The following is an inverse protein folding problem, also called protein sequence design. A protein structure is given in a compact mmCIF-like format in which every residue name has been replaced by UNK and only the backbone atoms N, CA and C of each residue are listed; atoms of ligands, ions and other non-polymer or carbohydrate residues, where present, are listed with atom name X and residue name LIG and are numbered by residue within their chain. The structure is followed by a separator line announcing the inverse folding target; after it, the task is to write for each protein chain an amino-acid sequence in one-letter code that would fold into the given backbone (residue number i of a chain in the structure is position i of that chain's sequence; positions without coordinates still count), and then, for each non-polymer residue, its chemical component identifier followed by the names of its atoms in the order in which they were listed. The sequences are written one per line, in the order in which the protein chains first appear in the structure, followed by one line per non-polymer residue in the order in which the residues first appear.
data_IF_133635154416
#
_entry.id   IF_133635154416
#
_cell.length_a   1.000
_cell.length_b   1.000
_cell.length_c   1.000
_cell.angle_alpha   90.00
_cell.angle_beta   90.00
_cell.angle_gamma   90.00
#
_symmetry.space_group_name_H-M   'P 1'
#
loop_
_entity.id
_entity.type
_entity.pdbx_description
1 polymer ?
#
# COMPACT_ATOMS: atom_id res chain seq x y z
N UNK A 1 -41.67 -17.11 -8.25
CA UNK A 1 -41.32 -16.12 -7.58
C UNK A 1 -41.51 -14.75 -7.84
N UNK A 2 -42.13 -14.02 -6.74
CA UNK A 2 -42.52 -12.74 -6.78
C UNK A 2 -41.12 -11.35 -6.95
N UNK A 3 -41.26 -10.69 -7.03
CA UNK A 3 -40.44 -9.42 -6.78
C UNK A 3 -39.65 -9.50 -5.74
N UNK A 4 -40.17 -9.73 -5.19
CA UNK A 4 -39.55 -9.47 -3.41
C UNK A 4 -39.04 -10.67 -3.34
N UNK A 5 -39.58 -11.70 -3.37
CA UNK A 5 -38.72 -12.82 -2.95
C UNK A 5 -37.14 -12.89 -3.74
N UNK A 6 -37.74 -12.62 -5.21
CA UNK A 6 -36.12 -12.37 -6.37
C UNK A 6 -35.44 -11.31 -5.46
N UNK A 7 -35.71 -10.62 -5.76
CA UNK A 7 -34.79 -9.33 -4.66
C UNK A 7 -34.11 -9.95 -3.27
N UNK A 8 -34.82 -10.55 -2.65
CA UNK A 8 -34.55 -11.55 -1.28
C UNK A 8 -33.04 -12.05 -1.42
N UNK A 9 -34.09 -12.78 -2.76
CA UNK A 9 -32.73 -14.29 -2.56
C UNK A 9 -31.26 -13.20 -3.77
N UNK A 10 -31.45 -12.46 -4.66
CA UNK A 10 -30.56 -11.48 -4.79
C UNK A 10 -29.24 -11.11 -4.03
N UNK A 11 -29.83 -10.31 -3.13
CA UNK A 11 -29.31 -10.01 -1.94
C UNK A 11 -28.66 -10.66 -1.15
N UNK A 12 -29.51 -12.24 -0.80
CA UNK A 12 -28.76 -13.08 -0.10
C UNK A 12 -27.49 -13.65 -0.98
N UNK A 13 -27.42 -13.87 -2.14
CA UNK A 13 -26.22 -14.29 -2.51
C UNK A 13 -25.54 -13.36 -2.81
N UNK A 14 -25.48 -11.88 -3.18
CA UNK A 14 -24.58 -10.86 -3.29
C UNK A 14 -23.98 -11.39 -1.83
N UNK A 15 -24.77 -11.13 -0.49
CA UNK A 15 -24.00 -11.08 0.90
C UNK A 15 -22.87 -12.37 0.36
N UNK A 16 -23.73 -13.38 0.48
CA UNK A 16 -23.16 -14.86 0.58
C UNK A 16 -21.49 -14.91 -0.09
N UNK A 17 -21.71 -14.20 -1.22
CA UNK A 17 -20.43 -13.80 -1.94
C UNK A 17 -19.33 -13.08 -1.06
N UNK A 18 -19.38 -12.19 -0.61
CA UNK A 18 -18.73 -11.73 0.55
C UNK A 18 -17.99 -12.53 1.97
N UNK A 19 -18.96 -13.43 2.50
CA UNK A 19 -18.53 -14.72 3.04
C UNK A 19 -18.19 -15.04 3.15
N UNK A 20 -18.59 -16.19 1.79
CA UNK A 20 -17.53 -17.26 1.30
C UNK A 20 -16.42 -17.18 0.81
N UNK A 21 -16.53 -16.04 -0.35
CA UNK A 21 -15.53 -16.05 -1.53
C UNK A 21 -13.60 -15.73 -0.52
N UNK A 22 -13.71 -14.28 0.41
CA UNK A 22 -12.62 -14.42 1.14
C UNK A 22 -12.00 -15.77 1.99
N UNK A 23 -12.38 -16.38 2.31
CA UNK A 23 -11.78 -17.82 2.66
C UNK A 23 -11.14 -18.57 1.74
N UNK A 24 -10.92 -17.80 0.46
CA UNK A 24 -10.18 -18.73 -0.32
C UNK A 24 -9.17 -17.94 -1.47
N UNK A 25 -9.47 -16.30 -0.36
CA UNK A 25 -8.64 -15.37 -1.61
C UNK A 25 -7.28 -14.85 -0.58
N UNK A 26 -6.53 -14.00 -1.48
CA UNK A 26 -5.62 -13.18 -0.43
C UNK A 26 -5.54 -12.17 -1.23
N UNK A 27 -6.54 -11.58 -1.63
CA UNK A 27 -6.94 -10.53 -1.63
C UNK A 27 -8.27 -10.26 -1.73
N UNK A 28 -8.88 -8.90 -2.10
CA UNK A 28 -10.35 -8.59 -2.18
C UNK A 28 -10.97 -9.15 -3.65
N UNK A 29 -12.09 -8.95 -3.89
CA UNK A 29 -12.83 -9.79 -5.50
C UNK A 29 -12.68 -9.28 -6.36
N UNK A 30 -12.79 -7.77 -6.36
CA UNK A 30 -12.51 -7.36 -7.73
C UNK A 30 -10.89 -7.44 -7.77
N UNK A 31 -9.98 -7.21 -6.99
CA UNK A 31 -8.74 -7.64 -7.70
C UNK A 31 -8.40 -8.83 -8.09
N UNK A 32 -9.00 -10.22 -7.19
CA UNK A 32 -8.72 -11.63 -7.76
C UNK A 32 -9.41 -11.58 -9.03
N UNK A 33 -10.82 -10.78 -9.32
CA UNK A 33 -11.24 -11.14 -10.31
C UNK A 33 -10.47 -10.59 -11.79
N UNK A 34 -9.60 -9.18 -11.38
CA UNK A 34 -8.49 -8.97 -12.06
C UNK A 34 -7.24 -9.69 -12.70
N UNK A 35 -6.84 -10.24 -11.67
CA UNK A 35 -6.00 -10.68 -11.54
C UNK A 35 -6.11 -11.98 -12.34
N UNK A 36 -7.21 -12.61 -13.13
CA UNK A 36 -7.35 -13.80 -13.64
C UNK A 36 -8.04 -13.17 -14.86
N UNK A 37 -8.59 -12.15 -15.09
CA UNK A 37 -10.05 -11.88 -16.22
C UNK A 37 -9.45 -10.41 -16.76
N UNK A 38 -8.47 -9.40 -15.64
CA UNK A 38 -8.08 -7.99 -16.36
C UNK A 38 -6.84 -8.25 -17.13
N UNK A 39 -6.28 -6.71 -17.38
CA UNK A 39 -5.07 -7.12 -18.37
C UNK A 39 -4.02 -7.47 -17.46
N UNK A 40 -3.37 -8.12 -18.69
CA UNK A 40 -1.80 -8.53 -17.59
C UNK A 40 -1.19 -7.60 -17.46
N UNK A 41 -0.58 -7.79 -16.81
CA UNK A 41 0.90 -7.25 -16.02
C UNK A 41 1.90 -6.42 -17.06
N UNK A 42 1.81 -7.13 -18.41
CA UNK A 42 2.82 -7.10 -19.37
C UNK A 42 2.19 -5.81 -20.36
N UNK A 43 1.14 -5.27 -20.05
CA UNK A 43 0.58 -4.00 -20.28
C UNK A 43 1.29 -2.67 -20.12
N UNK A 44 2.02 -3.01 -18.59
CA UNK A 44 2.99 -1.77 -18.36
C UNK A 44 3.93 -1.76 -19.31
N UNK A 45 4.60 -2.54 -19.90
CA UNK A 45 5.79 -2.74 -20.85
C UNK A 45 6.26 -0.86 -21.15
N UNK A 46 6.92 -0.55 -20.74
CA UNK A 46 7.77 0.51 -21.17
C UNK A 46 7.26 2.15 -20.76
N UNK A 47 6.37 1.91 -19.37
CA UNK A 47 5.54 2.97 -18.51
C UNK A 47 6.97 2.94 -17.62
N UNK A 48 7.03 4.58 -17.36
CA UNK A 48 8.31 4.90 -16.34
C UNK A 48 7.61 5.43 -14.97
N UNK A 49 8.09 4.90 -13.89
CA UNK A 49 7.54 4.52 -13.28
C UNK A 49 8.74 4.80 -11.91
N UNK A 50 8.17 5.65 -11.11
CA UNK A 50 9.03 6.25 -9.89
C UNK A 50 8.79 5.26 -8.95
N UNK A 51 9.74 4.38 -7.87
CA UNK A 51 8.91 3.94 -6.88
C UNK A 51 9.66 4.85 -5.11
N UNK A 52 8.94 5.38 -4.24
CA UNK A 52 9.48 5.54 -3.00
C UNK A 52 9.83 4.49 -2.35
N UNK A 53 10.72 4.46 -1.30
CA UNK A 53 10.59 2.97 -0.47
C UNK A 53 11.56 1.87 -0.93
N UNK A 54 11.55 1.85 -1.87
CA UNK A 54 11.82 0.72 -3.25
C UNK A 54 13.39 -0.13 -2.12
N UNK A 55 13.94 0.47 -1.53
CA UNK A 55 15.03 -0.15 -0.91
C UNK A 55 14.85 -1.86 0.15
N UNK A 56 13.27 -1.97 0.00
CA UNK A 56 13.13 -3.11 0.92
C UNK A 56 11.94 -3.30 1.06
N UNK A 57 11.26 -4.75 1.36
CA UNK A 57 9.94 -4.93 1.45
C UNK A 57 8.82 -4.75 0.07
N UNK A 58 7.90 -4.42 0.22
CA UNK A 58 6.98 -4.43 -0.75
C UNK A 58 7.56 -3.38 -2.08
N UNK A 59 8.52 -2.56 -1.60
CA UNK A 59 8.99 -1.36 -2.86
C UNK A 59 9.77 -2.27 -3.61
N UNK A 60 10.48 -2.66 -2.83
CA UNK A 60 11.97 -3.85 -3.67
C UNK A 60 11.44 -4.67 -4.74
N UNK A 61 10.40 -5.40 -3.91
CA UNK A 61 9.83 -6.68 -4.70
C UNK A 61 8.74 -6.06 -6.09
N UNK A 62 7.96 -5.06 -5.55
CA UNK A 62 7.47 -4.38 -6.70
C UNK A 62 8.00 -3.73 -8.03
N UNK A 63 9.50 -3.00 -7.33
CA UNK A 63 10.58 -2.90 -8.63
C UNK A 63 10.81 -4.38 -9.48
N UNK A 64 10.87 -5.52 -8.87
CA UNK A 64 11.54 -6.71 -9.61
C UNK A 64 10.24 -6.96 -10.19
N UNK A 65 8.78 -7.24 -9.89
CA UNK A 65 7.66 -7.77 -10.86
C UNK A 65 7.77 -6.57 -12.02
N UNK A 66 7.66 -5.24 -11.99
CA UNK A 66 7.80 -4.41 -13.06
C UNK A 66 8.94 -3.93 -14.12
N UNK A 67 9.93 -4.46 -13.46
CA UNK A 67 11.66 -4.99 -14.05
C UNK A 67 11.20 -5.63 -15.35
N UNK A 68 10.49 -7.22 -14.39
CA UNK A 68 10.47 -8.19 -15.70
C UNK A 68 9.18 -7.70 -17.06
N UNK A 69 8.42 -7.11 -16.76
CA UNK A 69 7.58 -6.40 -17.72
C UNK A 69 8.31 -5.35 -18.32
N UNK A 70 9.54 -4.95 -18.23
CA UNK A 70 10.01 -3.95 -19.13
C UNK A 70 9.77 -2.42 -18.59
N UNK A 71 9.13 -2.35 -17.44
CA UNK A 71 9.31 -1.20 -17.24
C UNK A 71 10.43 -0.29 -17.10
N UNK A 72 10.60 1.05 -17.06
CA UNK A 72 11.60 1.96 -16.84
C UNK A 72 11.48 2.17 -15.09
N UNK A 73 12.06 2.22 -14.59
CA UNK A 73 12.31 2.24 -13.04
C UNK A 73 12.94 3.63 -12.62
N UNK A 74 12.66 4.78 -11.91
CA UNK A 74 13.53 5.22 -10.49
C UNK A 74 13.05 4.58 -9.82
N UNK A 75 13.91 4.42 -8.34
CA UNK A 75 13.97 3.32 -6.99
C UNK A 75 15.07 4.66 -6.20
N UNK A 76 13.70 5.10 -5.37
CA UNK A 76 14.32 6.23 -4.46
C UNK A 76 13.76 5.54 -2.89
N UNK A 77 14.98 5.30 -1.92
CA UNK A 77 15.45 5.77 -0.52
C UNK A 77 16.44 6.09 -0.08
N UNK A 78 16.95 6.10 1.16
CA UNK A 78 17.90 6.89 1.76
C UNK A 78 18.88 6.34 1.52
N UNK A 79 18.77 4.39 1.62
CA UNK A 79 20.25 3.69 1.61
C UNK A 79 20.43 3.30 0.17
N UNK A 80 21.36 3.71 0.02
CA UNK A 80 22.18 3.58 -1.20
C UNK A 80 22.48 2.63 -1.78
N UNK A 81 23.50 1.90 -1.21
CA UNK A 81 23.53 -0.06 -0.91
C UNK A 81 22.34 -0.79 -1.69
N UNK A 82 21.01 -0.21 -0.74
CA UNK A 82 20.19 -1.42 -0.92
C UNK A 82 19.53 -1.33 -2.02
N UNK A 83 19.55 0.32 -2.44
CA UNK A 83 19.01 1.16 -3.80
C UNK A 83 20.19 -0.18 -4.80
N UNK A 84 21.07 -0.10 -4.97
CA UNK A 84 22.42 -0.76 -6.15
C UNK A 84 22.00 -1.84 -5.87
N UNK A 85 21.92 -2.84 -4.83
CA UNK A 85 21.10 -4.12 -5.07
C UNK A 85 20.05 -4.77 -5.46
N UNK A 86 18.91 -3.58 -5.24
CA UNK A 86 17.90 -3.73 -6.06
C UNK A 86 18.11 -3.76 -7.43
N UNK A 87 18.96 -2.51 -7.74
CA UNK A 87 18.97 -2.03 -9.21
C UNK A 87 19.33 -3.48 -9.87
N UNK A 88 20.36 -3.83 -9.61
CA UNK A 88 21.56 -5.09 -9.95
C UNK A 88 20.58 -5.98 -10.50
N UNK A 89 19.25 -6.48 -9.00
CA UNK A 89 18.46 -7.65 -9.36
C UNK A 89 17.77 -7.48 -10.36
N UNK A 90 17.05 -6.29 -10.43
CA UNK A 90 16.17 -6.17 -11.42
C UNK A 90 16.88 -5.97 -13.06
N UNK A 91 18.38 -6.08 -13.34
CA UNK A 91 18.91 -5.95 -14.55
C UNK A 91 19.22 -7.84 -14.89
N UNK A 92 20.07 -8.09 -13.71
CA UNK A 92 20.23 -9.66 -13.78
C UNK A 92 18.75 -10.67 -13.78
N UNK A 93 17.73 -10.08 -13.54
CA UNK A 93 16.44 -11.20 -13.76
C UNK A 93 15.57 -10.54 -15.12
N UNK A 94 16.11 -9.34 -15.54
CA UNK A 94 15.69 -8.72 -17.00
C UNK A 94 16.94 -8.59 -17.85
N UNK A 95 17.40 -8.98 -18.85
CA UNK A 95 18.45 -9.11 -19.70
C UNK A 95 18.03 -7.94 -20.55
N UNK A 96 16.76 -7.54 -21.00
CA UNK A 96 16.32 -6.55 -22.13
C UNK A 96 16.57 -4.79 -21.67
N UNK A 97 16.73 -4.47 -20.26
CA UNK A 97 16.69 -3.71 -19.08
C UNK A 97 18.36 -3.37 -19.70
N UNK A 98 18.64 -2.02 -19.42
CA UNK A 98 19.68 -1.41 -19.74
C UNK A 98 19.80 -0.53 -18.39
N UNK A 99 21.07 -0.31 -18.15
CA UNK A 99 21.33 0.81 -16.71
C UNK A 99 20.66 1.64 -17.09
N UNK A 100 20.45 2.23 -17.85
CA UNK A 100 19.54 3.56 -18.30
C UNK A 100 18.14 3.32 -18.15
N UNK A 101 17.61 2.03 -18.05
CA UNK A 101 15.85 1.58 -17.86
C UNK A 101 15.80 1.47 -16.34
N UNK A 102 16.87 1.16 -15.24
CA UNK A 102 16.62 1.03 -14.02
C UNK A 102 17.28 1.97 -12.99
N UNK A 103 17.07 3.12 -12.86
CA UNK A 103 17.87 4.38 -12.25
C UNK A 103 17.74 4.25 -10.60
N UNK A 104 18.98 4.75 -9.82
CA UNK A 104 18.39 5.01 -8.44
C UNK A 104 18.78 6.95 -8.08
N UNK A 105 17.39 7.48 -7.32
CA UNK A 105 17.90 8.27 -6.66
C UNK A 105 17.77 8.26 -5.14
N UNK A 106 19.19 8.27 -4.49
CA UNK A 106 18.80 8.73 -2.76
C UNK A 106 18.06 9.95 -2.75
N UNK A 107 17.21 9.69 -1.66
CA UNK A 107 16.57 10.69 -1.39
C UNK A 107 16.31 10.58 0.20
N UNK A 108 16.02 11.04 0.79
CA UNK A 108 15.01 11.55 2.28
C UNK A 108 13.51 12.25 1.79
N UNK A 109 12.72 11.10 2.13
CA UNK A 109 11.20 11.78 1.45
C UNK A 109 10.96 12.90 2.50
N UNK A 110 11.54 13.17 4.02
CA UNK A 110 11.18 14.17 4.79
C UNK A 110 11.80 15.46 4.25
N UNK A 111 12.62 15.36 3.53
CA UNK A 111 13.02 16.41 3.19
C UNK A 111 12.11 17.28 2.05
N UNK A 112 11.28 17.69 2.15
CA UNK A 112 10.01 18.62 1.50
C UNK A 112 10.59 19.53 0.34
N UNK A 113 11.89 20.08 1.00
CA UNK A 113 12.25 21.22 0.06
C UNK A 113 13.00 20.63 -1.33
N UNK A 114 13.58 19.22 -1.48
CA UNK A 114 14.52 18.57 -2.09
C UNK A 114 13.54 18.04 -2.88
N UNK A 115 12.28 17.88 -2.83
CA UNK A 115 11.07 16.93 -3.79
C UNK A 115 10.84 17.16 -5.23
N UNK A 116 11.18 19.07 -5.39
CA UNK A 116 10.80 19.29 -6.85
C UNK A 116 12.16 19.04 -7.59
N UNK A 117 13.06 19.55 -6.60
CA UNK A 117 14.94 18.98 -7.63
C UNK A 117 14.87 17.06 -7.57
N UNK A 118 14.52 16.21 -6.88
CA UNK A 118 13.87 15.13 -7.38
C UNK A 118 13.18 14.89 -8.24
N UNK A 119 11.86 15.51 -8.66
CA UNK A 119 10.95 15.47 -9.22
C UNK A 119 11.36 15.60 -10.95
N UNK A 120 12.51 16.70 -10.98
CA UNK A 120 13.03 17.45 -12.01
C UNK A 120 13.73 15.78 -12.61
N UNK A 121 14.69 15.68 -11.59
CA UNK A 121 15.59 14.63 -12.15
C UNK A 121 14.75 13.17 -12.89
N UNK A 122 13.82 13.18 -11.85
CA UNK A 122 12.93 11.86 -13.00
C UNK A 122 12.59 12.46 -13.89
N UNK A 123 12.15 13.94 -14.54
CA UNK A 123 11.52 14.23 -16.10
C UNK A 123 12.64 14.13 -17.11
N UNK A 124 14.02 14.77 -16.14
CA UNK A 124 15.33 14.82 -17.35
C UNK A 124 15.86 13.66 -17.76
N UNK A 125 15.62 12.09 -16.51
CA UNK A 125 15.71 11.35 -16.87
C UNK A 125 15.29 10.54 -17.96
N UNK A 126 13.84 10.31 -17.73
CA UNK A 126 13.09 9.83 -18.77
C UNK A 126 11.98 10.62 -19.97
N UNK A 127 12.19 11.78 -19.51
CA UNK A 127 11.20 12.81 -19.97
C UNK A 127 9.79 13.06 -19.99
N UNK A 128 9.18 12.07 -18.86
CA UNK A 128 8.02 12.13 -18.42
C UNK A 128 7.96 11.32 -17.23
N UNK A 129 6.58 11.19 -16.49
CA UNK A 129 6.83 9.94 -15.59
C UNK A 129 5.04 9.84 -15.91
N UNK A 130 4.93 8.39 -15.93
CA UNK A 130 3.51 7.57 -16.24
C UNK A 130 3.05 7.07 -15.17
N UNK A 131 3.69 6.98 -13.57
CA UNK A 131 3.30 6.19 -12.30
C UNK A 131 4.46 6.66 -11.07
N UNK A 132 3.60 7.55 -10.31
CA UNK A 132 4.12 7.46 -8.48
C UNK A 132 3.74 6.84 -8.32
N UNK A 133 4.59 5.67 -6.98
CA UNK A 133 4.25 4.90 -6.29
C UNK A 133 4.71 5.30 -5.26
N UNK A 134 3.95 6.06 -4.22
CA UNK A 134 4.32 6.38 -2.77
C UNK A 134 4.15 5.27 -1.68
N UNK A 135 5.26 4.93 -1.73
CA UNK A 135 5.84 3.54 -0.87
C UNK A 135 6.31 3.69 0.42
N UNK A 136 7.10 4.55 0.32
CA UNK A 136 8.17 5.24 1.62
C UNK A 136 6.43 5.07 2.99
N UNK A 137 7.21 4.63 3.84
CA UNK A 137 6.39 5.07 5.24
C UNK A 137 6.55 3.97 6.30
N UNK A 138 6.14 4.07 7.92
CA UNK A 138 6.47 3.55 8.53
C UNK A 138 5.22 3.58 9.67
N UNK A 139 5.45 1.75 10.49
CA UNK A 139 4.16 1.41 11.33
C UNK A 139 4.87 1.85 12.38
N UNK A 140 3.58 1.78 13.92
CA UNK A 140 3.32 2.23 15.16
C UNK A 140 3.52 1.33 15.77
N UNK A 141 3.82 0.80 16.86
CA UNK A 141 3.58 0.16 18.19
C UNK A 141 3.83 1.34 19.20
N UNK A 142 2.45 1.35 20.33
CA UNK A 142 2.46 2.24 21.66
C UNK A 142 0.84 1.72 21.68
N UNK A 143 0.65 2.10 23.07
CA UNK A 143 -0.53 2.45 24.00
C UNK A 143 -0.76 3.92 23.41
N UNK A 144 -1.77 3.89 23.05
CA UNK A 144 -2.81 4.98 22.33
C UNK A 144 -2.50 6.55 23.81
N UNK A 145 -2.57 6.18 24.84
CA UNK A 145 -2.58 7.04 25.72
C UNK A 145 -1.15 7.69 26.66
N UNK A 146 0.26 6.90 25.72
CA UNK A 146 1.12 6.88 25.69
C UNK A 146 2.24 7.87 25.05
N UNK A 147 1.55 7.76 23.82
CA UNK A 147 2.42 8.76 22.50
C UNK A 147 2.89 10.16 22.65
N UNK A 148 3.53 10.17 22.74
CA UNK A 148 4.27 11.90 22.28
C UNK A 148 3.45 12.40 21.28
N UNK A 149 3.23 13.69 21.37
CA UNK A 149 2.43 14.00 20.26
C UNK A 149 3.28 14.35 19.15
N UNK A 150 5.00 14.69 19.71
CA UNK A 150 6.24 14.73 18.58
C UNK A 150 5.92 13.43 17.18
N UNK A 151 5.99 12.61 17.97
CA UNK A 151 6.10 10.91 16.97
C UNK A 151 4.61 11.03 16.24
N UNK A 152 3.28 11.64 16.42
CA UNK A 152 1.82 11.61 15.68
C UNK A 152 2.75 12.49 14.67
N UNK A 153 3.11 14.00 15.29
CA UNK A 153 3.74 14.89 14.12
C UNK A 153 4.86 14.06 12.67
N UNK A 154 5.96 13.33 13.73
CA UNK A 154 6.94 13.01 13.12
C UNK A 154 6.14 11.74 11.78
N UNK A 155 5.05 10.74 12.23
CA UNK A 155 4.29 9.87 11.55
C UNK A 155 3.59 10.61 10.23
N UNK A 156 2.90 11.74 10.26
CA UNK A 156 2.17 12.54 9.45
C UNK A 156 3.19 12.95 8.33
N UNK A 157 4.03 13.86 8.72
CA UNK A 157 5.08 14.13 7.97
C UNK A 157 5.59 12.95 6.89
N UNK A 158 6.08 11.84 7.76
CA UNK A 158 6.39 10.51 6.49
C UNK A 158 5.12 10.20 5.88
N UNK A 159 4.43 10.04 6.80
CA UNK A 159 3.24 8.49 5.89
C UNK A 159 2.08 9.50 4.92
N UNK A 160 2.32 10.87 5.52
CA UNK A 160 0.99 11.81 4.83
C UNK A 160 1.75 13.02 4.13
N UNK A 161 2.49 14.17 4.76
CA UNK A 161 2.85 15.62 4.06
C UNK A 161 3.67 15.10 3.02
N UNK A 162 4.93 13.86 3.06
CA UNK A 162 5.57 13.43 2.23
C UNK A 162 5.44 12.83 0.76
N UNK A 163 3.96 12.21 1.19
CA UNK A 163 3.71 11.53 0.00
C UNK A 163 2.48 12.73 -0.82
N UNK A 164 1.64 13.60 -0.46
CA UNK A 164 1.05 14.60 -1.00
C UNK A 164 1.83 15.49 -1.56
N UNK A 165 2.83 16.25 -1.05
CA UNK A 165 4.20 16.72 -1.70
C UNK A 165 4.78 16.31 -2.69
N UNK A 166 4.80 14.84 -3.07
CA UNK A 166 5.01 14.37 -4.09
C UNK A 166 4.61 14.37 -4.93
N UNK A 167 3.34 14.13 -4.66
CA UNK A 167 1.61 13.65 -5.47
C UNK A 167 1.59 15.15 -6.35
N UNK A 168 1.44 16.07 -5.53
CA UNK A 168 1.10 17.51 -6.45
C UNK A 168 1.96 17.68 -7.33
N UNK A 169 3.10 17.16 -7.16
CA UNK A 169 3.86 17.44 -8.59
C UNK A 169 3.98 16.61 -9.66
N UNK A 170 3.83 15.67 -9.02
CA UNK A 170 3.27 14.49 -10.33
C UNK A 170 1.37 14.83 -11.02
N UNK A 171 0.78 15.58 -10.02
CA UNK A 171 -0.42 15.74 -10.67
C UNK A 171 -0.11 16.85 -11.43
N UNK A 172 0.17 17.84 -11.32
CA UNK A 172 1.01 18.73 -12.07
C UNK A 172 1.08 18.48 -13.49
N UNK A 173 2.02 17.68 -13.56
CA UNK A 173 3.08 17.12 -14.60
C UNK A 173 2.04 16.06 -15.34
N UNK A 174 0.99 15.37 -14.76
CA UNK A 174 0.30 14.47 -15.76
C UNK A 174 -1.25 15.81 -16.07
N UNK A 175 -1.29 16.42 -15.70
CA UNK A 175 -2.24 17.54 -16.43
C UNK A 175 -1.16 17.91 -17.56
N UNK A 176 -0.55 18.10 -17.47
CA UNK A 176 0.53 18.53 -18.71
C UNK A 176 0.56 17.43 -19.81
N UNK A 177 1.06 16.21 -19.78
CA UNK A 177 0.99 15.39 -20.20
C UNK A 177 0.16 14.67 -20.76
N UNK A 178 -1.10 14.36 -20.29
CA UNK A 178 -2.08 13.74 -20.79
C UNK A 178 -2.83 12.67 -19.91
N UNK A 179 -2.27 12.62 -18.78
CA UNK A 179 -2.61 11.96 -17.79
C UNK A 179 -1.53 10.91 -16.89
N UNK A 180 -1.67 10.25 -15.84
CA UNK A 180 -0.61 9.42 -15.37
C UNK A 180 -1.71 8.70 -13.91
N UNK A 181 -1.01 8.15 -13.28
CA UNK A 181 -1.29 7.42 -11.90
C UNK A 181 -0.47 7.68 -10.75
N UNK A 182 -1.15 8.08 -9.53
CA UNK A 182 -0.58 8.06 -7.94
C UNK A 182 -1.29 6.63 -7.66
N UNK A 183 -0.33 5.73 -7.01
CA UNK A 183 -0.13 4.49 -6.30
C UNK A 183 0.18 4.98 -4.80
N UNK A 184 -0.59 4.49 -4.39
CA UNK A 184 -0.27 4.50 -2.35
C UNK A 184 -0.19 3.95 -1.93
N UNK A 185 0.55 3.01 -1.32
CA UNK A 185 0.74 2.37 0.03
C UNK A 185 0.34 2.77 1.00
N UNK A 186 -1.19 2.65 1.05
CA UNK A 186 -2.02 2.47 2.39
C UNK A 186 -1.99 1.41 3.42
N UNK A 187 -2.87 1.15 3.72
CA UNK A 187 -2.83 -0.41 4.56
C UNK A 187 -4.39 -0.42 4.87
N UNK A 188 -4.35 -1.77 5.44
CA UNK A 188 -5.94 -2.35 6.27
C UNK A 188 -5.79 -1.19 7.38
N UNK A 189 -5.07 -0.54 8.23
CA UNK A 189 -5.32 0.19 8.91
C UNK A 189 -5.91 1.38 8.60
N UNK A 190 -6.14 1.80 7.20
CA UNK A 190 -6.53 2.54 6.94
C UNK A 190 -8.34 2.46 6.89
N UNK A 191 -8.96 1.50 7.46
CA UNK A 191 -9.93 0.86 7.07
C UNK A 191 -10.30 0.52 8.54
N UNK A 192 -9.82 -0.44 8.79
CA UNK A 192 -9.91 -1.32 10.71
C UNK A 192 -9.23 -0.30 11.45
N UNK A 193 -9.60 -0.55 12.62
CA UNK A 193 -9.27 -0.30 13.73
C UNK A 193 -8.27 -1.51 14.01
N UNK A 194 -6.43 -0.41 14.59
CA UNK A 194 -5.91 -1.36 14.64
C UNK A 194 -4.81 -1.47 15.82
N UNK A 195 -5.54 -2.25 17.13
CA UNK A 195 -4.55 -2.03 18.39
C UNK A 195 -3.03 -1.75 18.69
N UNK A 196 -2.71 -0.46 19.57
CA UNK A 196 -1.40 -0.69 19.34
C UNK A 196 -0.52 0.44 18.21
N UNK A 197 -1.73 1.19 17.74
CA UNK A 197 -1.03 1.89 15.96
C UNK A 197 -2.11 3.06 15.69
N UNK A 198 -2.82 3.90 16.66
CA UNK A 198 -3.60 4.84 16.87
C UNK A 198 -2.95 6.45 15.17
N UNK A 199 -1.72 6.27 15.76
CA UNK A 199 -1.22 7.58 14.76
C UNK A 199 -1.34 6.97 13.38
N UNK A 200 -0.47 5.54 13.31
CA UNK A 200 -0.76 5.05 11.74
C UNK A 200 -1.99 4.74 11.11
N UNK A 201 -2.99 4.26 12.21
CA UNK A 201 -4.05 4.37 11.30
C UNK A 201 -4.70 5.92 11.17
N UNK A 202 -4.53 6.53 12.04
CA UNK A 202 -4.57 8.23 11.58
C UNK A 202 -4.09 8.72 10.30
N UNK A 203 -2.80 7.70 10.03
CA UNK A 203 -1.81 8.43 8.88
C UNK A 203 -2.66 7.69 7.53
N UNK A 204 -2.85 6.53 7.89
CA UNK A 204 -3.20 5.70 6.74
C UNK A 204 -4.53 6.06 5.90
N UNK A 205 -5.73 6.19 7.45
CA UNK A 205 -6.92 7.41 6.92
C UNK A 205 -6.64 8.64 6.35
N UNK A 206 -5.91 9.34 6.75
CA UNK A 206 -5.64 10.45 5.68
C UNK A 206 -5.64 10.46 4.82
N UNK A 207 -4.54 9.49 4.47
CA UNK A 207 -4.15 9.07 2.74
C UNK A 207 -5.58 8.85 1.83
N UNK A 208 -6.65 8.21 2.34
CA UNK A 208 -7.72 8.25 1.67
C UNK A 208 -8.42 9.61 1.52
N UNK A 209 -8.20 9.99 2.50
CA UNK A 209 -9.44 11.32 2.52
C UNK A 209 -8.59 12.42 1.59
N UNK A 210 -7.35 12.48 1.63
CA UNK A 210 -6.59 13.33 0.26
C UNK A 210 -6.61 13.26 -0.90
N UNK A 211 -6.76 11.53 -1.38
CA UNK A 211 -6.69 11.27 -2.24
C UNK A 211 -7.80 11.07 -3.04
N UNK A 212 -8.99 10.82 -2.20
CA UNK A 212 -10.50 10.23 -2.88
C UNK A 212 -11.02 11.29 -3.52
N UNK A 213 -11.07 13.23 -3.27
CA UNK A 213 -11.40 13.79 -4.03
C UNK A 213 -10.75 14.09 -5.59
N UNK A 214 -9.61 13.70 -6.24
CA UNK A 214 -9.17 13.91 -7.02
C UNK A 214 -9.67 13.34 -8.26
N UNK A 215 -10.49 12.13 -8.23
CA UNK A 215 -11.49 11.95 -9.26
C UNK A 215 -13.10 12.59 -9.21
N UNK A 216 -13.19 13.39 -8.43
CA UNK A 216 -13.92 14.31 -8.73
C UNK A 216 -14.13 15.46 -9.09
N UNK A 217 -12.30 16.36 -9.07
CA UNK A 217 -11.92 17.39 -9.12
C UNK A 217 -11.38 16.95 -10.81
N UNK A 218 -10.70 15.95 -11.04
CA UNK A 218 -10.11 15.95 -12.75
C UNK A 218 -10.57 14.88 -12.95
N UNK A 219 -12.25 14.45 -13.91
CA UNK A 219 -12.46 13.56 -14.16
C UNK A 219 -12.37 13.62 -15.70
N UNK A 220 -11.86 13.93 -16.74
CA UNK A 220 -11.51 13.87 -17.74
C UNK A 220 -10.04 13.81 -18.35
N UNK A 221 -9.01 13.83 -16.83
CA UNK A 221 -7.60 14.51 -17.16
C UNK A 221 -7.12 13.20 -17.22
N UNK A 222 -7.85 12.23 -17.03
CA UNK A 222 -6.99 10.16 -17.31
C UNK A 222 -6.24 10.62 -16.02
N UNK A 223 -6.31 11.20 -14.44
CA UNK A 223 -5.90 10.97 -13.39
C UNK A 223 -6.26 10.10 -12.83
N UNK A 224 -5.44 8.60 -12.65
CA UNK A 224 -5.93 7.68 -12.27
C UNK A 224 -5.03 7.74 -10.13
N UNK A 225 -5.59 7.26 -9.27
CA UNK A 225 -5.17 7.46 -8.04
C UNK A 225 -6.02 5.56 -7.92
N UNK A 226 -5.09 4.76 -7.35
CA UNK A 226 -4.59 3.41 -6.84
C UNK A 226 -4.20 3.30 -5.32
N UNK A 227 -5.25 3.02 -4.46
CA UNK A 227 -4.83 2.89 -2.88
C UNK A 227 -4.91 1.47 -2.41
N UNK A 228 -3.41 0.58 -2.16
CA UNK A 228 -3.42 -0.19 -2.15
C UNK A 228 -3.48 -0.53 -0.92
N UNK A 229 -4.02 -1.55 -0.21
CA UNK A 229 -4.51 -1.89 1.52
C UNK A 229 -4.05 -3.06 2.03
N UNK A 230 -2.65 -2.99 2.04
CA UNK A 230 -1.82 -4.59 2.63
C UNK A 230 -2.64 -4.58 4.05
N UNK A 231 -2.40 -5.48 4.26
CA UNK A 231 -2.75 -6.40 5.89
C UNK A 231 -1.25 -7.09 6.06
N UNK A 232 -1.14 -7.73 7.48
CA UNK A 232 0.43 -8.04 7.65
C UNK A 232 0.91 -8.93 6.35
N UNK A 233 2.09 -8.12 6.04
CA UNK A 233 3.23 -8.50 4.85
C UNK A 233 4.04 -8.83 5.59
N UNK A 234 4.80 -9.91 4.90
CA UNK A 234 6.11 -10.46 5.82
C UNK A 234 7.47 -9.94 5.58
N UNK A 235 7.86 -8.75 5.77
CA UNK A 235 8.62 -7.30 5.77
C UNK A 235 9.37 -7.41 7.00
N UNK A 236 10.57 -6.73 7.38
CA UNK A 236 11.09 -6.24 8.27
C UNK A 236 10.55 -4.79 8.61
N UNK A 237 9.55 -4.27 8.45
CA UNK A 237 8.91 -3.36 8.54
C UNK A 237 8.40 -2.75 9.84
N UNK A 238 8.25 -4.00 10.94
CA UNK A 238 7.57 -3.86 12.15
C UNK A 238 9.34 -3.54 12.92
N UNK A 239 10.43 -3.81 12.51
CA UNK A 239 11.80 -3.97 13.28
C UNK A 239 11.89 -1.92 13.36
N UNK A 240 11.06 -1.59 12.05
CA UNK A 240 11.25 -0.04 11.88
C UNK A 240 10.07 0.79 12.32
N UNK A 241 9.53 0.42 13.23
CA UNK A 241 8.40 0.89 13.64
C UNK A 241 8.25 2.19 14.54
N UNK A 242 7.73 3.27 14.49
CA UNK A 242 7.31 3.99 15.49
C UNK A 242 7.00 3.95 17.12
N UNK A 243 7.70 3.56 18.22
CA UNK A 243 7.28 3.23 19.48
C UNK A 243 6.12 4.73 19.98
N UNK A 244 6.12 4.74 21.44
CA UNK A 244 5.52 5.68 21.79
C UNK A 244 6.22 7.03 21.92
N UNK A 245 7.54 7.04 21.71
CA UNK A 245 9.04 7.93 22.18
C UNK A 245 9.76 8.33 20.52
N UNK A 246 9.72 10.13 20.42
CA UNK A 246 10.54 10.31 19.29
C UNK A 246 11.98 9.86 19.10
N UNK A 247 12.52 9.32 18.20
CA UNK A 247 13.97 8.72 17.78
C UNK A 247 14.00 7.23 18.31
N UNK A 248 12.80 7.07 19.04
CA UNK A 248 13.10 5.40 19.14
C UNK A 248 12.08 4.40 17.77
N UNK A 249 12.75 3.41 17.73
CA UNK A 249 12.45 2.80 16.96
C UNK A 249 11.73 1.14 17.97
N UNK A 250 10.65 0.44 17.32
CA UNK A 250 10.23 -1.25 18.03
C UNK A 250 11.41 -2.13 18.05
N UNK A 251 12.24 -2.28 17.22
CA UNK A 251 13.15 -3.61 17.34
C UNK A 251 13.07 -4.21 16.74
N UNK A 252 11.85 -5.15 17.16
CA UNK A 252 11.49 -6.26 17.20
C UNK A 252 11.18 -6.69 16.00
N UNK A 253 12.11 -7.94 15.30
CA UNK A 253 11.88 -8.65 13.86
C UNK A 253 10.98 -9.53 14.25
N UNK A 254 9.86 -9.41 13.19
CA UNK A 254 9.19 -10.66 12.68
C UNK A 254 9.44 -11.77 12.42
N UNK A 255 9.13 -13.24 13.31
CA UNK A 255 9.23 -14.28 12.68
C UNK A 255 8.12 -14.78 11.57
N UNK A 256 8.82 -15.69 10.22
CA UNK A 256 8.07 -15.91 9.06
C UNK A 256 6.50 -16.50 9.65
N UNK A 257 5.89 -16.09 9.53
CA UNK A 257 4.23 -16.80 9.59
C UNK A 257 3.36 -16.97 8.70
N UNK A 258 2.97 -18.21 8.66
CA UNK A 258 1.57 -18.15 7.32
C UNK A 258 0.83 -17.41 7.15
N UNK A 259 0.29 -16.73 9.09
CA UNK A 259 -0.94 -15.58 8.66
C UNK A 259 -0.29 -13.96 8.30
N UNK A 260 1.05 -14.49 7.38
CA UNK A 260 1.21 -12.67 6.34
C UNK A 260 1.72 -13.36 5.34
N UNK A 261 1.20 -12.53 4.34
CA UNK A 261 1.32 -12.61 3.07
C UNK A 261 3.16 -12.15 2.42
N UNK A 262 3.44 -12.83 1.45
CA UNK A 262 4.81 -12.79 1.43
C UNK A 262 4.78 -11.34 0.58
N UNK A 263 5.66 -10.70 0.56
CA UNK A 263 6.31 -9.28 -0.14
C UNK A 263 6.29 -9.21 -1.38
N UNK A 264 6.87 -10.24 -1.90
CA UNK A 264 6.72 -10.64 -3.57
C UNK A 264 5.07 -10.77 -4.19
N UNK A 265 4.51 -11.86 -3.12
CA UNK A 265 2.72 -11.78 -3.36
C UNK A 265 2.03 -10.31 -3.32
N UNK A 266 2.22 -9.88 -2.43
CA UNK A 266 1.41 -8.73 -2.65
C UNK A 266 1.90 -7.72 -3.49
N UNK A 267 3.59 -7.49 -3.52
CA UNK A 267 4.15 -6.75 -5.35
C UNK A 267 3.32 -6.98 -6.35
N UNK A 268 2.79 -8.41 -6.45
CA UNK A 268 2.67 -8.97 -7.32
C UNK A 268 0.73 -8.76 -7.87
N UNK A 269 0.50 -8.68 -6.46
CA UNK A 269 -1.07 -8.11 -6.45
C UNK A 269 -1.46 -6.73 -6.67
N UNK A 270 -0.10 -5.55 -5.99
CA UNK A 270 -0.16 -4.48 -6.05
C UNK A 270 0.00 -4.06 -7.92
N UNK A 271 1.11 -4.87 -8.48
CA UNK A 271 1.24 -4.88 -10.38
C UNK A 271 -0.35 -4.66 -11.38
N UNK A 272 -1.55 -5.57 -10.38
CA UNK A 272 -2.07 -6.19 -11.01
C UNK A 272 -3.19 -5.01 -10.82
N UNK A 273 -3.45 -4.22 -10.24
CA UNK A 273 -4.37 -3.28 -9.43
C UNK A 273 -3.29 -1.88 -10.34
N UNK A 274 -2.36 -1.92 -10.37
CA UNK A 274 -1.91 -0.40 -11.20
C UNK A 274 -2.45 -0.70 -12.81
N UNK A 275 -2.18 -2.33 -13.20
CA UNK A 275 -2.22 -2.45 -14.15
C UNK A 275 -3.97 -2.05 -14.95
N UNK A 276 -4.87 -2.41 -14.09
CA UNK A 276 -6.34 -2.48 -13.82
C UNK A 276 -6.82 -1.26 -13.78
N UNK A 277 -5.52 -0.10 -13.71
CA UNK A 277 -5.91 1.05 -12.32
C UNK A 277 -7.54 1.42 -11.38
N UNK A 278 -7.18 0.01 -10.46
CA UNK A 278 -8.20 -0.23 -9.59
C UNK A 278 -7.82 1.34 -8.60
N UNK A 279 -9.47 1.49 -8.05
CA UNK A 279 -9.27 2.71 -7.20
C UNK A 279 -8.82 2.21 -5.66
N UNK A 280 -9.01 1.53 -5.05
CA UNK A 280 -8.90 1.07 -4.10
C UNK A 280 -9.18 -0.80 -3.54
N UNK A 281 -7.61 -1.11 -3.35
CA UNK A 281 -7.78 -2.52 -3.17
C UNK A 281 -7.02 -3.24 -1.90
N UNK A 282 -7.59 -4.52 -1.78
CA UNK A 282 -7.31 -4.66 0.04
C UNK A 282 -6.12 -6.45 -0.47
N UNK A 283 -5.09 -6.27 0.37
CA UNK A 283 -4.69 -7.80 -0.06
C UNK A 283 -3.95 -7.99 1.16
N UNK A 284 -4.08 -9.28 1.70
CA UNK A 284 -4.18 -10.14 2.95
C UNK A 284 -4.79 -11.46 3.24
N UNK A 285 -4.62 -12.25 4.09
CA UNK A 285 -4.45 -13.57 4.10
C UNK A 285 -6.40 -13.48 4.27
N UNK A 286 -7.21 -14.54 4.12
CA UNK A 286 -8.59 -14.79 4.72
C UNK A 286 -9.37 -14.30 5.93
N UNK A 287 -8.69 -14.59 6.70
CA UNK A 287 -9.05 -14.19 8.32
C UNK A 287 -8.82 -12.77 8.37
N UNK A 288 -7.84 -12.08 8.01
CA UNK A 288 -7.95 -10.15 8.25
C UNK A 288 -9.09 -9.84 7.08
N UNK A 289 -8.87 -10.39 5.59
CA UNK A 289 -10.20 -10.04 4.64
C UNK A 289 -11.58 -10.01 5.17
N UNK A 290 -11.83 -11.25 5.90
CA UNK A 290 -13.32 -11.72 6.39
C UNK A 290 -13.17 -10.48 7.28
N UNK A 291 -12.17 -10.09 7.98
CA UNK A 291 -12.51 -9.28 9.09
C UNK A 291 -13.01 -7.76 8.52
N UNK A 292 -11.93 -7.41 7.37
CA UNK A 292 -12.49 -6.36 6.83
C UNK A 292 -13.57 -5.97 6.37
N UNK A 293 -14.27 -7.32 5.45
CA UNK A 293 -15.54 -6.82 4.73
C UNK A 293 -16.71 -7.37 5.51
N UNK A 294 -16.55 -7.80 7.02
CA UNK A 294 -17.22 -7.46 8.22
C UNK A 294 -17.44 -6.19 8.57
N UNK A 295 -16.44 -5.53 8.70
CA UNK A 295 -15.58 -4.06 9.36
C UNK A 295 -16.51 -3.36 8.47
N UNK A 296 -16.12 -3.16 7.01
CA UNK A 296 -16.74 -2.16 6.47
C UNK A 296 -18.28 -2.63 5.57
N UNK A 297 -18.61 -3.28 5.64
CA UNK A 297 -20.03 -3.64 5.19
C UNK A 297 -21.01 -3.81 6.77
N UNK A 298 -20.03 -4.15 7.77
CA UNK A 298 -21.39 -3.84 8.96
C UNK A 298 -21.04 -3.50 10.01
N UNK A 299 -20.42 -2.38 10.16
CA UNK A 299 -19.51 -1.48 11.00
C UNK A 299 -20.20 -1.83 12.40
N UNK A 300 -21.19 -1.55 12.66
CA UNK A 300 -21.75 -1.58 14.21
C UNK A 300 -21.92 -3.22 14.63
N UNK A 301 -22.09 -4.06 13.33
CA UNK A 301 -22.51 -5.39 13.93
C UNK A 301 -20.82 -5.68 14.56
N UNK A 302 -19.99 -5.31 13.79
CA UNK A 302 -18.84 -5.84 13.79
C UNK A 302 -18.02 -5.23 15.15
N UNK A 303 -18.14 -4.06 14.96
CA UNK A 303 -17.93 -3.15 16.40
C UNK A 303 -18.31 -4.06 17.92
N UNK A 304 -19.38 -4.12 17.73
CA UNK A 304 -20.14 -5.07 18.78
C UNK A 304 -19.18 -6.38 19.06
N UNK A 305 -19.23 -7.44 17.89
CA UNK A 305 -18.74 -8.59 17.52
C UNK A 305 -17.26 -8.24 18.61
N UNK A 306 -16.23 -7.28 17.96
CA UNK A 306 -14.86 -7.40 18.28
C UNK A 306 -14.80 -6.86 19.45
N UNK A 307 -16.07 -6.23 20.33
CA UNK A 307 -15.93 -5.63 22.05
C UNK A 307 -16.47 -6.69 22.91
N UNK A 308 -17.12 -7.61 22.65
CA UNK A 308 -17.71 -8.29 23.33
C UNK A 308 -17.00 -9.93 23.26
N UNK A 309 -16.86 -9.89 22.12
CA UNK A 309 -16.12 -11.78 21.89
C UNK A 309 -15.02 -11.92 20.99
N UNK A 310 -13.86 -10.96 20.34
CA UNK A 310 -12.72 -10.98 19.92
C UNK A 310 -11.32 -10.69 20.67
N UNK A 311 -12.14 -9.35 20.90
CA UNK A 311 -11.28 -8.22 22.12
C UNK A 311 -9.64 -8.20 20.85
N UNK A 312 -9.30 -7.09 22.24
CA UNK A 312 -7.63 -6.75 21.55
C UNK A 312 -6.74 -8.00 21.11
N UNK A 313 -6.84 -9.17 21.82
CA UNK A 313 -5.78 -10.12 21.74
C UNK A 313 -5.92 -10.75 20.51
N UNK A 314 -7.37 -11.52 19.92
CA UNK A 314 -7.44 -11.85 18.71
C UNK A 314 -7.05 -11.15 17.39
N UNK A 315 -7.17 -9.62 17.85
CA UNK A 315 -6.70 -8.22 16.51
C UNK A 315 -5.36 -8.32 16.29
N UNK A 316 -4.50 -8.38 17.74
CA UNK A 316 -3.01 -8.31 17.83
C UNK A 316 -2.80 -9.61 17.27
N UNK A 317 -3.14 -10.89 17.49
CA UNK A 317 -3.11 -12.38 16.85
C UNK A 317 -2.87 -12.52 15.38
N UNK A 318 -3.91 -11.82 14.87
CA UNK A 318 -3.97 -11.23 13.24
C UNK A 318 -2.90 -10.50 12.95
N UNK A 319 -2.64 -9.64 13.70
CA UNK A 319 -1.83 -9.00 12.87
C UNK A 319 -0.15 -9.23 13.26
N UNK A 320 0.05 -9.76 14.28
CA UNK A 320 1.69 -9.91 14.35
C UNK A 320 1.62 -11.50 15.02
N UNK A 321 0.92 -12.16 14.71
CA UNK A 321 1.05 -14.13 14.87
C UNK A 321 1.50 -14.70 16.16
N UNK A 322 2.54 -13.98 17.06
CA UNK A 322 2.45 -13.97 18.20
C UNK A 322 2.04 -12.73 19.42
N UNK A 323 1.32 -13.19 20.52
CA UNK A 323 1.02 -12.42 21.60
C UNK A 323 2.28 -12.54 22.37
N UNK A 324 2.96 -11.79 22.92
CA UNK A 324 3.99 -12.18 24.18
C UNK A 324 3.22 -12.15 25.17
N UNK A 325 4.04 -13.03 25.96
CA UNK A 325 3.02 -13.86 27.26
C UNK A 325 2.81 -12.61 28.45
N UNK A 326 3.27 -11.53 27.90
CA UNK A 326 3.37 -10.46 29.26
C UNK A 326 2.51 -9.02 29.09
N UNK A 327 1.35 -9.30 28.49
CA UNK A 327 0.19 -8.32 28.53
C UNK A 327 -0.88 -8.67 29.06
#
# INVERSE_FOLDING_TARGET
MDLFETIGLLFVIYYSIYVVFPNFLDCDLLLAFKEKYGKPVSSLKGKKVWITGASAGIGENLAYVLAKVDCKLILSARRVAELERVKKTCLEENKRLSDDDVQIYPMDILDLDSHEKAFQHVIDKFGKLDILVNNAGRSQRAQWENIEITVDKEMFNLNVFSVVSLSRLAIKHFLKTGGGQIVNTSSLAGILPVPLSATYCGTKHALHGYFKPLFIEHPDKNINVTTVCPGPVQTDFLAESFTEKSGEKYGVRTEVSQNKISAARCASLMAVAIVNKLDEVWIAKSDTLRITYLTYCFPNFAKWLIKNYLGKKFLMKLRDAKVSKED
#
